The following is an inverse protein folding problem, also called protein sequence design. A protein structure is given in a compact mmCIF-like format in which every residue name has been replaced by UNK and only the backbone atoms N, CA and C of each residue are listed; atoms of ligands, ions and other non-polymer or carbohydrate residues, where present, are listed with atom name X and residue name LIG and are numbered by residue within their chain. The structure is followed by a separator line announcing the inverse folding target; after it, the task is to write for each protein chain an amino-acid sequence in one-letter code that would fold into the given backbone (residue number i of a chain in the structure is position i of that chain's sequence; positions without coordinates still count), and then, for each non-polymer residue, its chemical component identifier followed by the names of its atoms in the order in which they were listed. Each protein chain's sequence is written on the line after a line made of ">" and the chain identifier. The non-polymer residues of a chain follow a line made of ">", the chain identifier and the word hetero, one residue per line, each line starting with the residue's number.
data_IF_873208932971
#
_entry.id   IF_873208932971
#
_cell.length_a   1.000
_cell.length_b   1.000
_cell.length_c   1.000
_cell.angle_alpha   90.00
_cell.angle_beta   90.00
_cell.angle_gamma   90.00
#
_symmetry.space_group_name_H-M   'P 1'
#
loop_
_entity.id
_entity.type
_entity.pdbx_description
1 polymer ?
#
# COMPACT_ATOMS: atom_id res chain seq x y z
N UNK A 1 -20.09 76.97 21.33
CA UNK A 1 -19.51 75.81 22.20
C UNK A 1 -19.65 74.62 21.68
N UNK A 2 -19.14 73.68 20.71
CA UNK A 2 -19.38 72.49 20.09
C UNK A 2 -18.69 71.37 21.00
N UNK A 3 -19.36 70.59 21.28
CA UNK A 3 -18.73 69.46 21.75
C UNK A 3 -18.60 68.37 20.09
N UNK A 4 -17.54 68.17 20.12
CA UNK A 4 -16.86 67.23 19.24
C UNK A 4 -17.04 65.52 20.24
N UNK A 5 -17.86 64.80 19.55
CA UNK A 5 -18.10 63.38 20.32
C UNK A 5 -16.69 62.69 19.27
N UNK A 6 -16.08 62.28 19.83
CA UNK A 6 -14.94 61.43 19.18
C UNK A 6 -14.88 59.71 19.23
N UNK A 7 -15.65 59.15 18.04
CA UNK A 7 -16.11 57.77 18.33
C UNK A 7 -14.99 57.14 17.91
N UNK A 8 -14.53 56.41 19.13
CA UNK A 8 -13.42 55.78 18.64
C UNK A 8 -13.88 54.16 18.35
N UNK A 9 -13.74 53.90 17.00
CA UNK A 9 -14.14 52.44 16.50
C UNK A 9 -12.57 51.61 17.07
N UNK A 10 -13.24 50.62 17.41
CA UNK A 10 -12.09 49.48 18.20
C UNK A 10 -12.49 48.63 17.09
N UNK A 11 -11.40 48.44 16.10
CA UNK A 11 -11.74 47.41 15.13
C UNK A 11 -11.17 45.97 16.03
N UNK A 12 -11.93 45.01 16.12
CA UNK A 12 -11.67 43.96 16.86
C UNK A 12 -10.79 42.97 15.62
N UNK A 13 -9.97 43.43 15.19
CA UNK A 13 -8.86 41.75 14.03
C UNK A 13 -9.09 40.57 15.20
N UNK A 14 -10.75 39.80 14.82
CA UNK A 14 -10.86 38.68 14.95
C UNK A 14 -9.39 38.22 14.00
N UNK A 15 -8.50 37.87 14.36
CA UNK A 15 -7.80 36.04 13.93
C UNK A 15 -8.75 35.51 14.10
N UNK A 16 -9.29 34.85 12.93
CA UNK A 16 -9.39 33.50 12.98
C UNK A 16 -8.30 32.59 12.55
N UNK A 17 -8.30 32.14 13.74
CA UNK A 17 -6.63 30.98 13.59
C UNK A 17 -7.58 30.00 12.48
N UNK A 18 -6.73 29.93 11.61
CA UNK A 18 -7.06 28.86 10.12
C UNK A 18 -6.96 27.77 10.69
N UNK A 19 -7.86 26.80 11.09
CA UNK A 19 -8.27 25.61 11.54
C UNK A 19 -7.09 24.97 11.39
N UNK A 20 -6.28 24.39 12.11
CA UNK A 20 -5.02 23.59 12.27
C UNK A 20 -5.21 22.57 11.15
N UNK A 21 -5.18 21.99 9.91
CA UNK A 21 -5.32 21.13 9.07
C UNK A 21 -4.63 19.60 9.94
N UNK A 22 -5.43 18.76 10.54
CA UNK A 22 -5.80 17.79 10.68
C UNK A 22 -5.16 17.32 9.86
N UNK A 23 -3.74 16.40 10.19
CA UNK A 23 -3.00 15.75 9.53
C UNK A 23 -3.39 14.41 9.16
N UNK A 24 -3.41 13.60 8.10
CA UNK A 24 -4.28 12.16 7.92
C UNK A 24 -3.34 11.40 9.68
N UNK A 25 -4.14 10.64 9.65
CA UNK A 25 -3.25 9.64 10.65
C UNK A 25 -2.42 8.70 9.68
N UNK A 26 -2.79 8.28 8.69
CA UNK A 26 -1.97 7.23 8.02
C UNK A 26 -0.52 7.78 7.71
N UNK A 27 -0.46 9.36 7.53
CA UNK A 27 1.04 9.42 7.78
C UNK A 27 2.17 8.81 8.29
N UNK A 28 3.23 8.14 7.40
CA UNK A 28 3.93 7.42 8.33
C UNK A 28 4.87 6.60 7.68
N UNK A 29 5.69 5.66 7.95
CA UNK A 29 6.81 4.93 7.33
C UNK A 29 5.95 3.94 7.93
N UNK A 30 5.84 2.43 7.60
CA UNK A 30 5.20 0.99 7.24
C UNK A 30 5.59 0.07 6.75
N UNK A 31 5.73 -1.26 7.55
CA UNK A 31 6.50 -1.88 6.99
C UNK A 31 5.33 -3.14 7.05
N UNK A 32 5.68 -4.12 6.02
CA UNK A 32 4.44 -5.00 6.06
C UNK A 32 4.96 -6.27 6.82
N UNK A 33 4.02 -6.51 7.56
CA UNK A 33 3.69 -7.68 8.94
C UNK A 33 3.27 -8.62 8.59
N UNK A 34 1.88 -8.53 7.88
CA UNK A 34 1.40 -9.73 7.12
C UNK A 34 0.26 -9.16 6.34
N UNK A 35 0.47 -10.50 5.23
CA UNK A 35 -0.77 -10.03 4.57
C UNK A 35 -1.70 -12.00 4.31
N UNK A 36 -2.82 -11.69 3.75
CA UNK A 36 -3.56 -13.24 4.17
C UNK A 36 -4.56 -13.09 3.22
N UNK A 37 -5.13 -14.55 2.53
CA UNK A 37 -5.62 -14.47 1.13
C UNK A 37 -7.11 -13.99 1.74
N UNK A 38 -7.68 -13.54 1.28
CA UNK A 38 -9.46 -13.12 1.98
C UNK A 38 -9.87 -14.17 1.12
N UNK A 39 -9.90 -15.06 -0.44
CA UNK A 39 -10.50 -15.59 -1.04
C UNK A 39 -9.18 -16.56 -1.73
N UNK A 40 -9.90 -17.80 -1.89
CA UNK A 40 -9.51 -19.11 -2.74
C UNK A 40 -8.52 -18.15 -3.83
N UNK A 41 -7.59 -19.04 -4.18
CA UNK A 41 -7.11 -18.37 -5.40
C UNK A 41 -6.11 -19.96 -6.22
N UNK A 42 -7.41 -20.15 -7.30
CA UNK A 42 -7.05 -21.51 -7.95
C UNK A 42 -5.48 -21.04 -8.95
N UNK A 43 -4.64 -21.52 -9.03
CA UNK A 43 -3.60 -21.67 -10.06
C UNK A 43 -3.38 -23.17 -10.94
N UNK A 44 -3.50 -22.98 -12.03
CA UNK A 44 -3.06 -24.06 -13.13
C UNK A 44 -1.46 -24.31 -13.07
N UNK A 45 -1.54 -25.66 -12.74
CA UNK A 45 0.12 -26.39 -12.36
C UNK A 45 0.37 -26.94 -13.93
N UNK A 46 1.34 -27.15 -14.47
CA UNK A 46 1.85 -28.20 -15.46
C UNK A 46 1.90 -29.62 -14.97
N UNK A 47 2.17 -29.82 -13.71
CA UNK A 47 2.47 -31.29 -13.13
C UNK A 47 1.34 -31.86 -12.58
N UNK A 48 0.88 -30.74 -11.77
CA UNK A 48 -0.71 -31.56 -11.04
C UNK A 48 -1.85 -31.14 -11.30
N UNK A 49 -2.70 -30.24 -12.81
CA UNK A 49 -3.24 -29.28 -12.95
C UNK A 49 -3.82 -28.19 -11.98
N UNK A 50 -4.91 -28.14 -11.75
CA UNK A 50 -5.29 -26.92 -10.45
C UNK A 50 -5.16 -27.60 -9.24
N UNK A 51 -4.71 -26.15 -8.71
CA UNK A 51 -4.21 -26.03 -7.55
C UNK A 51 -4.53 -24.86 -6.90
N UNK A 52 -5.41 -25.14 -5.26
CA UNK A 52 -5.90 -23.83 -5.09
C UNK A 52 -5.73 -23.60 -3.52
N UNK A 53 -5.36 -22.38 -3.58
CA UNK A 53 -4.50 -21.96 -2.19
C UNK A 53 -5.83 -21.45 -1.95
N UNK A 54 -5.90 -21.88 -0.21
CA UNK A 54 -6.64 -21.40 -0.01
C UNK A 54 -7.21 -20.22 1.42
N UNK A 55 -7.86 -19.41 1.18
CA UNK A 55 -8.50 -18.15 2.53
C UNK A 55 -8.06 -18.44 3.79
N UNK A 56 -7.16 -17.55 3.98
CA UNK A 56 -6.74 -17.30 5.66
C UNK A 56 -5.04 -18.19 5.40
N UNK A 57 -4.25 -19.05 3.97
CA UNK A 57 -2.77 -18.48 3.54
C UNK A 57 -2.32 -17.21 3.96
N UNK A 58 -1.30 -17.03 4.61
CA UNK A 58 -0.32 -16.40 4.86
C UNK A 58 0.38 -16.20 3.24
N UNK A 59 0.39 -14.92 2.71
CA UNK A 59 1.50 -14.64 1.42
C UNK A 59 2.46 -13.17 1.56
N UNK A 60 2.70 -13.00 3.13
CA UNK A 60 3.45 -12.04 3.47
C UNK A 60 4.52 -11.93 2.50
N UNK A 61 5.26 -13.10 2.03
CA UNK A 61 6.91 -13.22 1.95
C UNK A 61 6.54 -12.34 0.11
N UNK A 62 5.11 -13.08 -0.09
CA UNK A 62 4.61 -12.65 -1.63
C UNK A 62 4.55 -11.48 -1.42
N UNK A 63 3.65 -10.54 -1.27
CA UNK A 63 3.41 -9.06 -1.03
C UNK A 63 4.62 -8.21 -1.30
N UNK A 64 5.35 -8.64 0.42
CA UNK A 64 6.67 -7.77 0.32
C UNK A 64 7.84 -8.14 -0.73
N UNK A 65 7.93 -8.83 -1.67
CA UNK A 65 8.55 -8.92 -2.81
C UNK A 65 7.93 -8.22 -4.03
N UNK A 66 6.68 -8.50 -4.13
CA UNK A 66 6.02 -8.43 -4.69
C UNK A 66 5.41 -6.66 -5.35
N UNK A 67 5.25 -5.59 -3.72
CA UNK A 67 5.03 -4.39 -3.77
C UNK A 67 6.59 -3.64 -3.90
N UNK A 68 7.39 -4.53 -2.95
CA UNK A 68 8.60 -3.96 -2.19
C UNK A 68 9.53 -4.34 -2.92
N UNK A 69 9.81 -5.13 -3.99
CA UNK A 69 10.98 -5.99 -4.44
C UNK A 69 11.94 -4.69 -5.70
N UNK A 70 11.33 -3.39 -5.47
CA UNK A 70 11.62 -2.38 -6.43
C UNK A 70 13.16 -1.69 -5.73
N UNK A 71 12.87 -2.22 -4.45
CA UNK A 71 13.97 -1.85 -3.28
C UNK A 71 15.44 -2.68 -3.11
N UNK A 72 16.27 -2.63 -3.18
CA UNK A 72 17.24 -3.18 -2.58
C UNK A 72 17.27 -3.62 -1.05
N UNK A 73 16.65 -4.17 -0.62
CA UNK A 73 16.74 -4.76 0.58
C UNK A 73 16.25 -6.11 1.05
N UNK A 74 16.17 -6.54 2.32
CA UNK A 74 15.60 -7.75 2.83
C UNK A 74 14.13 -7.81 2.74
N UNK A 75 13.11 -8.10 2.50
CA UNK A 75 11.55 -8.20 1.94
C UNK A 75 11.09 -7.70 3.34
N UNK A 76 11.66 -8.40 4.98
CA UNK A 76 11.47 -7.65 5.70
C UNK A 76 11.27 -6.32 6.75
N UNK A 77 12.34 -5.89 5.67
CA UNK A 77 12.94 -4.56 5.42
C UNK A 77 12.16 -3.90 5.22
N UNK A 78 11.52 -3.94 4.14
CA UNK A 78 10.83 -3.08 3.06
C UNK A 78 10.37 -2.31 3.81
N UNK A 79 10.03 -0.83 3.31
CA UNK A 79 9.51 0.64 3.67
C UNK A 79 8.20 1.22 2.76
N UNK A 80 7.41 1.16 3.17
CA UNK A 80 6.25 2.28 2.46
C UNK A 80 5.95 3.45 3.47
N UNK A 81 6.57 5.05 2.77
CA UNK A 81 6.26 5.73 3.76
C UNK A 81 5.10 6.77 2.63
N UNK A 82 4.52 7.05 3.83
CA UNK A 82 2.81 7.75 2.86
C UNK A 82 3.31 9.56 3.79
N UNK A 83 3.51 10.55 2.65
CA UNK A 83 4.35 11.88 3.39
C UNK A 83 2.91 12.82 3.75
N UNK A 84 3.15 13.84 4.36
CA UNK A 84 2.19 14.78 4.04
C UNK A 84 1.77 15.69 2.78
N UNK A 85 2.16 15.79 1.92
CA UNK A 85 2.42 15.85 0.43
C UNK A 85 1.84 15.20 -0.52
N UNK A 86 1.29 13.87 0.09
CA UNK A 86 0.62 12.54 -0.49
C UNK A 86 1.79 12.32 -1.44
N UNK A 87 2.55 12.64 -1.11
CA UNK A 87 3.77 11.21 -2.04
C UNK A 87 4.10 10.37 -1.33
N UNK A 88 4.24 9.16 -1.85
CA UNK A 88 4.43 7.86 -1.72
C UNK A 88 6.20 7.47 -1.96
N UNK A 89 6.84 6.94 -0.74
CA UNK A 89 8.10 6.35 -1.39
C UNK A 89 8.36 5.12 -0.42
N UNK A 90 9.24 4.16 -1.55
CA UNK A 90 9.72 3.12 -1.22
C UNK A 90 10.79 2.95 -0.47
N UNK A 91 11.28 2.36 0.84
CA UNK A 91 13.02 2.14 1.24
C UNK A 91 12.97 1.07 1.69
N UNK A 92 14.18 1.23 2.63
CA UNK A 92 14.58 0.25 3.47
C UNK A 92 15.03 0.93 5.26
N UNK A 93 14.32 0.17 6.15
CA UNK A 93 14.59 0.47 7.37
C UNK A 93 16.03 0.40 7.51
N UNK A 94 15.93 2.14 8.62
CA UNK A 94 17.48 2.42 8.07
C UNK A 94 18.02 3.05 7.29
N UNK A 95 17.69 2.57 5.58
CA UNK A 95 18.70 3.15 4.70
C UNK A 95 18.04 4.93 4.67
N UNK A 96 18.84 5.55 3.84
CA UNK A 96 18.57 6.90 3.18
C UNK A 96 18.23 6.77 1.86
N UNK A 97 18.32 6.03 1.08
CA UNK A 97 17.77 5.84 -0.26
C UNK A 97 16.58 5.27 -0.18
N UNK A 98 16.05 6.55 -1.13
CA UNK A 98 14.24 6.21 -1.46
C UNK A 98 14.04 5.87 -2.72
N UNK A 99 12.96 5.30 -3.16
CA UNK A 99 12.43 5.29 -4.76
C UNK A 99 11.05 5.87 -4.41
N UNK A 100 10.81 6.63 -5.43
CA UNK A 100 9.88 7.16 -5.84
C UNK A 100 8.87 6.47 -5.82
N UNK A 101 7.71 6.08 -5.32
CA UNK A 101 7.05 4.87 -5.22
C UNK A 101 5.40 5.55 -5.94
N UNK A 102 5.59 6.82 -6.10
CA UNK A 102 3.87 7.36 -6.94
C UNK A 102 3.47 8.46 -5.70
N UNK A 103 1.86 8.47 -5.72
CA UNK A 103 1.42 9.13 -4.71
C UNK A 103 0.13 8.27 -3.89
N UNK A 104 -0.04 8.66 -2.76
CA UNK A 104 -1.12 8.18 -2.06
C UNK A 104 -2.74 9.15 -1.98
N UNK A 105 -3.46 8.82 -1.39
CA UNK A 105 -4.79 9.70 -0.80
C UNK A 105 -5.67 8.48 -0.41
N UNK A 106 -6.36 9.67 0.71
CA UNK A 106 -7.62 9.59 1.82
C UNK A 106 -9.04 9.80 0.77
N UNK A 107 -9.31 8.75 0.41
CA UNK A 107 -10.66 8.81 -0.56
C UNK A 107 -11.72 8.52 0.51
N UNK A 108 -11.67 8.03 2.00
CA UNK A 108 -12.77 8.41 2.90
C UNK A 108 -11.83 7.99 4.68
N UNK A 109 -12.46 7.82 5.54
CA UNK A 109 -11.59 7.68 6.86
C UNK A 109 -11.65 5.66 6.98
N UNK A 110 -12.16 5.27 5.65
CA UNK A 110 -11.77 3.86 5.78
C UNK A 110 -11.30 3.33 4.31
N UNK A 111 -10.91 3.90 3.33
CA UNK A 111 -10.68 3.34 2.49
C UNK A 111 -9.41 4.46 1.79
N UNK A 112 -8.12 4.21 1.53
CA UNK A 112 -7.14 4.77 1.38
C UNK A 112 -6.45 4.08 -0.02
N UNK A 113 -5.99 4.96 -1.29
CA UNK A 113 -5.70 4.93 -2.60
C UNK A 113 -4.14 4.95 -2.55
N UNK A 114 -3.12 4.01 -3.37
CA UNK A 114 -1.94 4.02 -3.65
C UNK A 114 -1.67 3.77 -5.19
N UNK A 115 -1.84 5.15 -5.20
CA UNK A 115 -0.74 5.17 -7.23
C UNK A 115 0.25 4.70 -7.44
N UNK A 116 0.67 3.75 -7.08
CA UNK A 116 1.77 3.09 -7.49
C UNK A 116 2.41 3.61 -9.09
N UNK A 117 3.72 4.07 -8.98
CA UNK A 117 4.43 4.36 -10.09
C UNK A 117 4.88 3.17 -11.03
N UNK A 118 5.39 3.43 -12.38
CA UNK A 118 5.73 1.66 -12.95
C UNK A 118 7.58 1.22 -12.42
N UNK A 119 7.60 2.48 -11.80
CA UNK A 119 9.16 2.38 -10.90
C UNK A 119 8.94 1.87 -10.08
N UNK A 120 7.48 1.64 -9.11
CA UNK A 120 7.46 1.06 -7.81
C UNK A 120 7.10 -0.40 -8.09
N UNK A 121 6.39 -0.69 -9.22
CA UNK A 121 6.18 -2.24 -9.60
C UNK A 121 6.86 -1.93 -11.35
N UNK A 122 7.66 -2.67 -11.57
CA UNK A 122 8.03 -2.74 -13.05
C UNK A 122 7.90 -3.75 -13.77
N UNK A 123 6.81 -4.39 -12.84
CA UNK A 123 6.49 -5.71 -13.68
C UNK A 123 4.88 -4.77 -14.70
N UNK A 124 4.48 -3.67 -14.50
CA UNK A 124 3.51 -3.10 -15.07
C UNK A 124 4.42 -1.89 -15.59
N UNK A 125 3.94 -1.50 -16.64
CA UNK A 125 3.84 -0.63 -17.87
C UNK A 125 3.19 0.92 -17.45
N UNK A 126 2.52 1.02 -16.64
CA UNK A 126 1.82 1.99 -16.44
C UNK A 126 1.28 2.55 -15.15
N UNK A 127 1.91 1.75 -14.19
CA UNK A 127 2.03 1.26 -12.50
C UNK A 127 0.37 0.93 -12.37
N UNK A 128 0.24 1.20 -11.34
CA UNK A 128 -0.91 -0.16 -10.63
C UNK A 128 -1.96 1.17 -9.40
N UNK A 129 -2.94 1.14 -9.59
CA UNK A 129 -3.68 1.63 -8.38
C UNK A 129 -4.05 0.66 -7.53
N UNK A 130 -3.93 0.76 -6.15
CA UNK A 130 -4.19 -0.14 -5.31
C UNK A 130 -5.56 0.56 -4.25
N UNK A 131 -6.55 0.20 -4.04
CA UNK A 131 -7.35 0.80 -3.23
C UNK A 131 -7.64 -0.42 -1.82
N UNK A 132 -6.96 0.62 -0.91
CA UNK A 132 -7.17 -0.65 0.43
C UNK A 132 -8.40 -0.06 1.30
N UNK A 133 -9.27 -0.95 1.30
CA UNK A 133 -10.95 -0.49 1.97
C UNK A 133 -10.43 -1.03 3.67
N UNK A 134 -11.75 -0.42 3.98
CA UNK A 134 -11.57 -1.22 5.86
C UNK A 134 -10.87 -0.77 6.73
N UNK A 135 -10.08 -0.11 6.52
CA UNK A 135 -8.80 0.84 6.81
C UNK A 135 -9.15 0.90 8.29
N UNK A 136 -8.11 0.48 9.51
CA UNK A 136 -8.52 0.46 10.78
C UNK A 136 -6.87 0.98 10.83
N UNK A 137 -6.80 2.28 11.58
CA UNK A 137 -5.84 2.50 12.50
C UNK A 137 -5.85 2.22 13.75
N UNK A 138 -4.99 0.86 14.35
CA UNK A 138 -5.44 0.21 15.78
C UNK A 138 -3.58 0.61 16.22
N UNK A 139 -3.40 1.08 17.42
CA UNK A 139 -2.02 1.63 17.92
C UNK A 139 -1.12 2.02 16.57
N UNK A 140 -0.09 1.23 16.28
CA UNK A 140 0.93 1.51 15.38
C UNK A 140 0.68 0.60 14.06
N UNK A 141 -0.57 -0.49 14.20
CA UNK A 141 -0.78 -1.10 12.90
C UNK A 141 -2.15 -0.72 12.37
N UNK A 142 -1.72 -0.24 10.91
CA UNK A 142 -2.43 -0.41 10.17
C UNK A 142 -3.28 -1.31 9.28
N UNK A 143 -4.47 -1.59 9.46
CA UNK A 143 -4.56 -2.77 8.62
C UNK A 143 -5.61 -2.43 7.79
N UNK A 144 -6.34 -3.30 6.42
CA UNK A 144 -7.17 -2.96 5.13
C UNK A 144 -7.10 -4.38 4.53
N UNK A 145 -8.46 -4.14 3.82
CA UNK A 145 -8.61 -5.17 2.60
C UNK A 145 -8.22 -4.69 1.03
N UNK A 146 -7.37 -5.19 0.47
CA UNK A 146 -7.39 -5.11 -0.87
C UNK A 146 -7.07 -6.31 -1.85
N UNK A 147 -7.75 -5.60 -2.89
CA UNK A 147 -7.28 -6.70 -4.22
C UNK A 147 -6.42 -5.93 -5.60
N UNK A 148 -5.23 -6.60 -5.84
CA UNK A 148 -4.13 -5.85 -6.37
C UNK A 148 -4.20 -7.10 -7.79
N UNK A 149 -3.88 -6.64 -8.98
CA UNK A 149 -3.02 -7.73 -9.90
C UNK A 149 -1.33 -8.55 -9.98
N UNK A 150 -1.65 -9.23 -9.80
CA UNK A 150 -0.37 -9.75 -9.61
C UNK A 150 -0.28 -10.91 -11.38
N UNK A 151 1.43 -10.02 -11.67
CA UNK A 151 1.80 -10.56 -12.84
C UNK A 151 2.21 -12.23 -12.93
N UNK A 152 1.52 -12.94 -13.94
CA UNK A 152 1.81 -14.28 -13.98
C UNK A 152 3.16 -14.76 -13.63
N UNK A 153 4.55 -13.66 -14.18
CA UNK A 153 5.62 -14.02 -14.29
C UNK A 153 6.11 -14.21 -12.61
N UNK A 154 5.65 -12.91 -11.81
CA UNK A 154 5.46 -12.95 -10.01
C UNK A 154 5.00 -14.40 -9.40
N UNK A 155 4.40 -15.12 -10.39
CA UNK A 155 3.10 -16.17 -9.36
C UNK A 155 4.26 -17.12 -9.79
N UNK A 156 4.57 -17.06 -11.24
CA UNK A 156 5.85 -18.40 -10.94
C UNK A 156 7.04 -18.46 -10.52
N UNK A 157 7.59 -17.06 -9.54
CA UNK A 157 8.58 -17.21 -8.39
C UNK A 157 7.78 -17.44 -7.13
N UNK A 158 6.79 -17.16 -6.81
CA UNK A 158 5.82 -17.29 -5.79
C UNK A 158 5.85 -19.16 -5.44
N UNK A 159 5.11 -19.66 -6.59
CA UNK A 159 5.01 -21.31 -7.04
C UNK A 159 6.18 -21.63 -6.58
N UNK A 160 7.58 -21.83 -7.83
CA UNK A 160 8.16 -22.00 -7.42
C UNK A 160 8.64 -21.82 -5.97
N UNK A 161 9.21 -20.99 -5.02
CA UNK A 161 9.52 -20.76 -3.79
C UNK A 161 8.88 -21.56 -2.73
N UNK A 162 7.16 -21.76 -2.99
CA UNK A 162 6.72 -22.44 -2.24
C UNK A 162 6.50 -24.21 -2.41
N UNK A 163 7.02 -24.62 -3.78
CA UNK A 163 6.79 -25.47 -4.03
C UNK A 163 8.10 -26.61 -4.04
N UNK A 164 10.02 -25.43 -3.87
CA UNK A 164 10.81 -25.98 -3.99
C UNK A 164 11.49 -25.91 -5.33
N UNK A 165 10.39 -25.46 -6.17
CA UNK A 165 10.73 -25.52 -7.53
C UNK A 165 10.24 -27.00 -8.54
N UNK A 166 9.41 -27.40 -7.59
CA UNK A 166 8.99 -28.58 -8.30
C UNK A 166 7.66 -28.53 -8.99
N UNK A 167 7.04 -27.12 -9.08
CA UNK A 167 5.59 -27.00 -9.28
C UNK A 167 5.72 -25.69 -10.21
N UNK A 168 5.47 -26.01 -11.56
CA UNK A 168 5.32 -24.82 -12.68
C UNK A 168 4.15 -24.40 -13.15
N UNK A 169 3.91 -23.06 -13.16
CA UNK A 169 2.77 -22.67 -13.98
C UNK A 169 2.34 -23.03 -15.18
N UNK A 170 1.78 -23.53 -15.63
CA UNK A 170 0.69 -23.75 -16.68
C UNK A 170 0.32 -22.01 -17.29
N UNK A 171 1.30 -22.17 -18.30
CA UNK A 171 1.49 -20.55 -18.84
C UNK A 171 0.24 -20.34 -20.26
N UNK A 172 -0.13 -21.53 -20.71
CA UNK A 172 -0.93 -21.13 -21.22
C UNK A 172 -2.58 -21.12 -20.54
N UNK A 173 -2.65 -21.92 -19.89
CA UNK A 173 -4.29 -21.60 -19.20
C UNK A 173 -3.83 -20.56 -17.98
N UNK A 174 -2.91 -19.97 -17.58
CA UNK A 174 -3.17 -18.76 -16.51
C UNK A 174 -3.26 -17.46 -17.42
N UNK A 175 -3.82 -16.46 -16.77
CA UNK A 175 -3.89 -15.32 -17.63
C UNK A 175 -2.31 -14.11 -16.89
N UNK A 176 -2.34 -13.13 -18.06
CA UNK A 176 -1.14 -12.64 -17.64
C UNK A 176 -1.24 -11.77 -16.84
N UNK A 177 -2.23 -11.07 -15.50
CA UNK A 177 -2.27 -10.60 -14.47
C UNK A 177 -3.44 -11.47 -13.61
N UNK A 178 -3.49 -12.08 -12.97
CA UNK A 178 -4.62 -12.87 -11.72
C UNK A 178 -4.57 -11.52 -10.89
N UNK A 179 -5.90 -11.77 -10.66
CA UNK A 179 -6.76 -10.41 -9.54
C UNK A 179 -6.21 -11.35 -7.70
N UNK A 180 -6.08 -10.56 -6.73
CA UNK A 180 -5.60 -11.36 -5.33
C UNK A 180 -6.07 -10.60 -4.69
N UNK A 181 -7.20 -11.25 -3.74
CA UNK A 181 -7.92 -10.25 -2.60
C UNK A 181 -6.82 -10.60 -0.97
N UNK A 182 -6.66 -9.44 -0.84
CA UNK A 182 -5.99 -10.24 0.67
C UNK A 182 -6.25 -9.16 2.09
N UNK A 183 -6.31 -9.66 3.28
CA UNK A 183 -6.63 -8.81 3.96
C UNK A 183 -4.52 -7.99 4.33
N UNK A 184 -4.40 -7.09 4.30
CA UNK A 184 -2.61 -6.77 5.03
C UNK A 184 -3.01 -5.86 6.05
N UNK A 185 -1.46 -6.17 6.78
CA UNK A 185 -1.19 -5.53 8.18
C UNK A 185 0.41 -4.81 7.82
N UNK A 186 0.46 -3.20 8.59
CA UNK A 186 1.18 -2.49 8.30
C UNK A 186 1.61 -2.13 9.36
N UNK A 187 2.51 -2.20 9.98
CA UNK A 187 2.66 -1.92 11.19
C UNK A 187 4.11 -0.33 10.95
N UNK A 188 3.44 0.58 11.74
CA UNK A 188 4.14 1.76 11.68
C UNK A 188 5.03 2.03 12.78
N UNK A 189 6.29 2.41 12.03
CA UNK A 189 8.01 2.39 12.61
C UNK A 189 8.35 3.88 13.88
#
# INVERSE_FOLDING_TARGET
>A
MLAFLSVFLVFLSSCEEDPEEELSPYIGEYIVVKATLTENLVLVTNEIGAMTLVAGLSITEMIQTALLGAVDCEPENSLIELREDFSLYLGCLGSVEELDGGTWEEQSETVVILNMNSTAIPSSQTGVVIEVSDVTLVGNILSGVTTVPISRDMLVGVLAGMSGGQLTLDMEATPVAVLISFEIELEKQ
#
